data_IF_320476460469
#
_entry.id   IF_320476460469
#
_cell.length_a   1.000
_cell.length_b   1.000
_cell.length_c   1.000
_cell.angle_alpha   90.00
_cell.angle_beta   90.00
_cell.angle_gamma   90.00
#
_symmetry.space_group_name_H-M   'P 1'
#
loop_
_entity.id
_entity.type
_entity.pdbx_description
1 polymer ?
#
# COMPACT_ATOMS: atom_id res chain seq x y z
N UNK A 1 19.77 -10.71 7.36
CA UNK A 1 18.58 -11.22 6.77
C UNK A 1 17.98 -12.27 8.45
N UNK A 2 16.56 -11.35 8.63
CA UNK A 2 15.63 -12.36 9.83
C UNK A 2 15.57 -13.79 8.27
N UNK A 3 15.03 -14.66 8.89
CA UNK A 3 14.58 -16.17 8.60
C UNK A 3 13.57 -16.68 9.49
N UNK A 4 12.87 -17.49 8.99
CA UNK A 4 12.15 -18.42 9.23
C UNK A 4 13.11 -19.94 9.81
N UNK A 5 12.29 -20.94 10.50
CA UNK A 5 13.06 -22.29 10.64
C UNK A 5 13.45 -23.00 9.48
N UNK A 6 12.56 -22.74 8.96
CA UNK A 6 12.40 -23.39 7.26
C UNK A 6 13.46 -22.29 6.14
N UNK A 7 14.21 -21.71 6.81
CA UNK A 7 14.88 -20.40 5.69
C UNK A 7 14.09 -19.15 4.67
N UNK A 8 12.89 -19.32 5.06
CA UNK A 8 11.92 -18.43 4.43
C UNK A 8 12.70 -16.87 4.71
N UNK A 9 13.44 -16.33 3.58
CA UNK A 9 13.26 -14.63 3.99
C UNK A 9 11.95 -13.92 5.06
N UNK A 10 12.40 -13.00 6.23
CA UNK A 10 11.36 -12.72 7.07
C UNK A 10 12.07 -10.53 6.64
N UNK A 11 11.44 -10.08 6.25
CA UNK A 11 11.17 -8.17 6.39
C UNK A 11 10.21 -8.08 7.54
N UNK A 12 10.98 -7.14 8.81
CA UNK A 12 10.54 -6.52 9.77
C UNK A 12 10.74 -4.97 9.39
N UNK A 13 9.31 -4.16 9.52
CA UNK A 13 9.38 -2.93 9.68
C UNK A 13 8.69 -2.92 10.89
N UNK A 14 9.63 -1.53 11.76
CA UNK A 14 8.79 -0.79 12.92
C UNK A 14 8.00 0.30 12.32
N UNK A 15 6.68 0.19 13.00
CA UNK A 15 6.38 1.58 12.53
C UNK A 15 7.11 3.09 12.95
N UNK A 16 7.08 3.84 12.62
CA UNK A 16 7.37 5.13 13.01
C UNK A 16 6.09 6.40 12.39
N UNK A 17 5.36 6.59 11.58
CA UNK A 17 4.39 7.73 11.08
C UNK A 17 3.31 7.09 12.15
N UNK A 18 2.66 8.25 12.06
CA UNK A 18 0.96 8.00 12.74
C UNK A 18 -0.33 6.94 11.31
N UNK A 19 0.65 7.15 10.05
CA UNK A 19 -0.10 6.70 9.18
C UNK A 19 0.27 5.18 9.32
N UNK A 20 1.44 4.64 9.41
CA UNK A 20 1.52 3.29 10.08
C UNK A 20 0.93 2.75 10.65
N UNK A 21 0.76 3.37 12.25
CA UNK A 21 -0.07 2.58 12.96
C UNK A 21 -1.61 2.53 12.63
N UNK A 22 -2.28 3.64 12.27
CA UNK A 22 -3.76 3.49 11.27
C UNK A 22 -3.48 2.40 10.20
N UNK A 23 -2.58 2.16 9.81
CA UNK A 23 -2.54 0.66 8.74
C UNK A 23 -2.92 -0.52 9.68
N UNK A 24 -1.79 -0.39 10.71
CA UNK A 24 -1.86 -1.87 11.92
C UNK A 24 -3.56 -1.81 12.01
N UNK A 25 -3.92 -0.60 13.02
CA UNK A 25 -5.01 -0.45 13.36
C UNK A 25 -6.40 -0.84 12.67
N UNK A 26 -6.57 -0.55 11.05
CA UNK A 26 -7.18 -0.78 10.17
C UNK A 26 -7.29 -2.36 9.41
N UNK A 27 -5.93 -3.02 9.46
CA UNK A 27 -6.06 -3.95 8.92
C UNK A 27 -7.21 -5.08 9.08
N UNK A 28 -6.99 -6.01 8.11
CA UNK A 28 -8.62 -6.97 8.67
C UNK A 28 -7.80 -8.43 8.53
N UNK A 29 -8.65 -8.87 9.03
CA UNK A 29 -8.29 -10.95 8.35
C UNK A 29 -8.74 -11.57 7.49
N UNK A 30 -8.00 -11.80 6.49
CA UNK A 30 -8.61 -12.14 5.07
C UNK A 30 -8.38 -13.63 5.26
N UNK A 31 -8.97 -14.70 4.84
CA UNK A 31 -8.50 -15.99 4.56
C UNK A 31 -7.67 -16.24 3.14
N UNK A 32 -6.50 -16.58 3.38
CA UNK A 32 -5.74 -16.58 1.80
C UNK A 32 -5.78 -18.08 1.85
N UNK A 33 -6.26 -18.86 2.56
CA UNK A 33 -6.17 -20.43 2.31
C UNK A 33 -7.12 -20.61 2.72
N UNK A 34 -8.21 -22.17 2.43
CA UNK A 34 -8.94 -22.82 3.31
C UNK A 34 -8.32 -22.92 4.86
N UNK A 35 -8.89 -22.36 5.97
CA UNK A 35 -9.04 -22.31 7.13
C UNK A 35 -7.58 -21.26 7.46
N UNK A 36 -6.68 -20.83 7.06
CA UNK A 36 -5.56 -19.77 7.18
C UNK A 36 -5.90 -18.61 7.19
N UNK A 37 -5.92 -17.81 8.03
CA UNK A 37 -6.45 -16.41 7.89
C UNK A 37 -5.06 -15.16 8.35
N UNK A 38 -5.25 -14.49 7.45
CA UNK A 38 -4.28 -13.49 8.04
C UNK A 38 -4.74 -12.01 8.21
N UNK A 39 -4.07 -11.35 9.25
CA UNK A 39 -4.31 -9.64 9.12
C UNK A 39 -3.28 -9.10 8.12
N UNK A 40 -4.42 -8.80 7.18
CA UNK A 40 -3.42 -7.93 6.08
C UNK A 40 -4.06 -6.67 5.94
N UNK A 41 -3.30 -5.59 5.51
CA UNK A 41 -3.79 -3.96 5.21
C UNK A 41 -4.33 -4.14 3.77
N UNK A 42 -5.16 -3.00 4.36
CA UNK A 42 -5.83 -2.36 2.50
C UNK A 42 -5.62 -2.80 1.14
N UNK A 43 -6.15 -2.80 0.25
CA UNK A 43 -5.82 -2.59 -1.00
C UNK A 43 -4.97 -1.02 -1.10
N UNK A 44 -5.89 0.26 -0.40
CA UNK A 44 -5.91 1.14 -0.08
C UNK A 44 -4.33 1.61 0.03
N UNK A 45 -4.51 0.98 1.45
CA UNK A 45 -3.15 1.22 2.64
C UNK A 45 -2.52 0.93 1.92
N UNK A 46 -2.33 -0.49 1.13
CA UNK A 46 -1.13 -1.07 0.13
C UNK A 46 -0.69 0.13 -1.40
N UNK A 47 -2.03 0.52 -1.75
CA UNK A 47 -0.91 1.51 -2.93
C UNK A 47 -0.30 2.73 -2.09
N UNK A 48 -1.06 3.57 -0.67
CA UNK A 48 -0.28 4.46 -0.20
C UNK A 48 1.33 3.91 0.51
N UNK A 49 1.24 3.08 0.93
CA UNK A 49 2.55 2.31 1.08
C UNK A 49 3.75 2.63 0.15
N UNK A 50 2.98 1.85 -0.63
CA UNK A 50 4.00 1.39 -1.63
C UNK A 50 4.63 2.75 -3.08
N UNK A 51 3.56 3.58 -3.15
CA UNK A 51 3.89 5.08 -3.92
C UNK A 51 4.60 6.16 -2.72
N UNK A 52 4.75 6.07 -1.25
CA UNK A 52 5.42 6.26 -0.62
C UNK A 52 7.20 5.99 -0.85
N UNK A 53 7.42 4.16 -0.99
CA UNK A 53 8.61 3.89 -1.30
C UNK A 53 9.08 4.37 -2.32
N UNK A 54 8.32 4.63 -3.34
CA UNK A 54 8.36 5.70 -4.70
C UNK A 54 10.03 4.39 -5.48
N UNK A 55 9.70 3.09 -4.81
CA UNK A 55 10.45 2.09 -6.42
C UNK A 55 10.22 1.72 -7.51
N UNK A 56 10.67 1.96 -8.95
CA UNK A 56 10.14 1.81 -10.14
C UNK A 56 9.73 -0.05 -9.72
N UNK A 57 9.69 -0.71 -9.48
CA UNK A 57 8.65 -1.65 -8.71
C UNK A 57 7.45 -1.87 -7.86
N UNK A 58 7.48 -1.06 -7.05
CA UNK A 58 6.20 -0.60 -6.78
C UNK A 58 5.35 0.44 -7.08
N UNK A 59 5.22 0.68 -8.56
CA UNK A 59 4.37 1.70 -9.13
C UNK A 59 3.69 0.08 -10.18
N UNK A 60 4.57 -0.87 -10.79
CA UNK A 60 4.04 -2.06 -11.19
C UNK A 60 2.61 -2.74 -10.13
N UNK A 61 3.71 -2.93 -9.15
CA UNK A 61 2.55 -3.73 -8.05
C UNK A 61 1.41 -2.80 -7.79
N UNK A 62 1.08 -1.20 -7.60
CA UNK A 62 -0.10 -0.87 -7.40
C UNK A 62 -0.48 -0.52 -8.62
N UNK A 63 -0.30 -0.30 -10.25
CA UNK A 63 -0.78 -0.65 -10.82
C UNK A 63 -1.96 -2.32 -10.99
N UNK A 64 -1.19 -3.25 -10.76
CA UNK A 64 -1.81 -4.61 -10.48
C UNK A 64 -2.79 -4.73 -9.70
N UNK A 65 -2.42 -4.17 -8.31
CA UNK A 65 -4.21 -3.64 -7.72
C UNK A 65 -4.87 -2.78 -8.18
N UNK A 66 -4.33 -1.49 -8.80
CA UNK A 66 -5.32 -1.30 -9.13
C UNK A 66 -6.43 -1.53 -10.51
N UNK A 67 -5.84 -2.27 -11.39
CA UNK A 67 -6.88 -3.29 -12.99
C UNK A 67 -7.60 -4.52 -11.84
N UNK A 68 -7.18 -5.15 -10.53
CA UNK A 68 -7.46 -6.41 -10.05
C UNK A 68 -8.51 -5.65 -9.10
N UNK A 69 -8.71 -4.78 -8.44
CA UNK A 69 -10.31 -3.76 -7.73
C UNK A 69 -10.22 -3.25 -8.44
N UNK A 70 -9.99 -2.96 -9.57
CA UNK A 70 -10.88 -2.10 -10.43
C UNK A 70 -10.89 -0.29 -10.21
N UNK A 71 -10.54 0.15 -10.68
CA UNK A 71 -10.86 1.74 -10.05
C UNK A 71 -12.17 2.29 -9.13
N UNK A 72 -13.28 1.62 -9.87
CA UNK A 72 -14.65 2.61 -9.32
C UNK A 72 -14.66 2.04 -7.72
N UNK A 73 -14.08 0.60 -7.32
CA UNK A 73 -14.10 0.06 -6.01
C UNK A 73 -13.00 0.41 -5.39
N UNK A 74 -12.20 1.45 -5.28
CA UNK A 74 -11.19 1.91 -4.66
C UNK A 74 -11.85 3.18 -3.92
N UNK A 75 -11.27 3.63 -2.51
CA UNK A 75 -11.79 4.61 -2.38
C UNK A 75 -10.22 5.74 -2.19
N UNK A 76 -10.80 6.48 -3.23
CA UNK A 76 -9.22 7.48 -4.09
C UNK A 76 -9.57 8.71 -2.82
N UNK A 77 -10.40 9.14 -2.46
CA UNK A 77 -10.20 10.33 -1.29
C UNK A 77 -9.41 10.34 -0.38
N UNK A 78 -9.65 8.43 0.37
CA UNK A 78 -8.66 8.18 1.57
C UNK A 78 -7.58 7.87 0.78
N UNK A 79 -7.10 7.68 -0.34
CA UNK A 79 -5.54 7.25 -0.81
C UNK A 79 -5.21 8.61 -1.09
N UNK A 80 -5.82 9.62 -1.52
CA UNK A 80 -5.01 10.84 -1.39
C UNK A 80 -5.19 11.77 -0.48
N UNK A 81 -5.67 11.73 0.30
CA UNK A 81 -6.15 12.64 1.90
C UNK A 81 -4.55 11.92 2.63
N UNK A 82 -4.33 10.55 2.67
CA UNK A 82 -3.13 9.89 3.25
C UNK A 82 -2.02 10.23 2.34
N UNK A 83 -2.04 10.24 1.46
CA UNK A 83 -0.93 10.35 0.61
C UNK A 83 0.01 11.65 0.52
N UNK A 84 -1.22 12.20 0.11
CA UNK A 84 -0.55 14.37 0.70
C UNK A 84 0.25 14.54 1.54
N UNK A 85 -0.40 14.00 2.85
CA UNK A 85 0.28 14.34 3.78
C UNK A 85 1.57 13.54 3.98
N UNK A 86 1.69 12.48 3.70
CA UNK A 86 3.16 11.25 3.64
C UNK A 86 4.13 12.20 2.68
N UNK A 87 3.75 12.43 1.08
CA UNK A 87 4.40 13.00 0.59
C UNK A 87 4.86 14.74 0.21
N UNK A 88 4.64 15.14 1.52
CA UNK A 88 4.35 16.72 2.19
C UNK A 88 5.25 16.33 2.92
N UNK A 89 5.25 15.30 3.99
CA UNK A 89 6.38 15.25 5.22
C UNK A 89 7.74 14.57 4.28
N UNK A 90 7.97 13.87 3.14
CA UNK A 90 9.00 14.01 2.21
C UNK A 90 9.40 14.72 1.36
N UNK A 91 8.62 15.84 1.36
CA UNK A 91 9.20 16.89 0.28
C UNK A 91 8.57 16.57 -1.17
N UNK A 92 8.21 15.32 -1.39
CA UNK A 92 7.99 14.60 -2.66
C UNK A 92 6.15 15.08 -3.06
N UNK A 93 6.24 16.09 -3.62
CA UNK A 93 4.66 16.46 -4.30
C UNK A 93 4.57 15.25 -5.76
N UNK A 94 5.21 14.97 -6.07
CA UNK A 94 5.19 14.47 -7.58
C UNK A 94 4.24 13.18 -7.45
N UNK A 95 4.76 12.33 -6.32
CA UNK A 95 4.05 10.95 -5.87
C UNK A 95 2.80 11.03 -6.27
N UNK A 96 2.22 12.22 -6.18
CA UNK A 96 0.84 12.43 -6.39
C UNK A 96 0.41 12.44 -7.60
N UNK A 97 1.00 13.50 -8.50
CA UNK A 97 1.17 13.38 -9.92
C UNK A 97 1.53 12.19 -10.10
N UNK A 98 2.02 11.55 -9.88
CA UNK A 98 2.33 10.02 -10.64
C UNK A 98 1.41 9.26 -10.90
N UNK A 99 0.83 9.22 -9.55
CA UNK A 99 -0.44 8.24 -8.87
C UNK A 99 -1.62 9.01 -9.70
N UNK A 100 -2.17 10.15 -10.41
CA UNK A 100 -3.25 11.03 -10.55
C UNK A 100 -2.98 10.24 -12.49
N UNK A 101 -1.83 10.19 -12.76
CA UNK A 101 -1.87 9.65 -13.99
C UNK A 101 -1.72 8.45 -14.29
N UNK A 102 -1.56 7.56 -12.97
CA UNK A 102 -1.30 5.88 -13.02
C UNK A 102 -3.09 5.36 -12.96
N UNK A 103 -4.07 6.39 -12.00
CA UNK A 103 -5.15 6.16 -11.97
C UNK A 103 -5.86 6.51 -13.12
N UNK A 104 -5.73 7.94 -14.18
CA UNK A 104 -6.47 7.97 -15.32
C UNK A 104 -6.05 6.95 -16.22
N UNK A 105 -5.03 6.34 -16.86
CA UNK A 105 -4.77 5.23 -17.48
C UNK A 105 -5.61 4.03 -17.24
N UNK A 106 -6.65 3.81 -16.42
CA UNK A 106 -7.05 2.61 -16.23
C UNK A 106 -8.83 3.33 -15.63
N UNK A 107 -9.43 4.47 -15.58
CA UNK A 107 -10.23 5.44 -15.29
C UNK A 107 -11.32 4.99 -16.60
#
# INVERSE_FOLDING_TARGET
MLKSQENIPLDIALSGLPYEELVIERAQMIEVLPTVQLKLCSAEDLIILKSFADRSRDWLDIESVIVRQGVRALNWDYIFEHLETLANLKEEPNLIVKLKKLKASHS
#
